data_IF_940140091359
#
_entry.id   IF_940140091359
#
_cell.length_a   1.000
_cell.length_b   1.000
_cell.length_c   1.000
_cell.angle_alpha   90.00
_cell.angle_beta   90.00
_cell.angle_gamma   90.00
#
_symmetry.space_group_name_H-M   'P 1'
#
loop_
_entity.id
_entity.type
_entity.pdbx_description
1 polymer ?
#
# COMPACT_ATOMS: atom_id res chain seq x y z
N UNK A 1 -27.49 -53.50 8.93
CA UNK A 1 -26.90 -52.13 9.62
C UNK A 1 -28.29 -51.40 9.94
N UNK A 2 -27.90 -51.57 11.24
CA UNK A 2 -29.39 -50.59 11.46
C UNK A 2 -28.88 -48.97 11.57
N UNK A 3 -30.09 -48.31 10.94
CA UNK A 3 -29.73 -46.73 10.59
C UNK A 3 -30.05 -46.20 12.43
N UNK A 4 -29.32 -45.33 12.34
CA UNK A 4 -29.23 -45.02 14.24
C UNK A 4 -30.70 -44.01 13.88
N UNK A 5 -31.20 -44.08 15.25
CA UNK A 5 -32.12 -43.03 15.29
C UNK A 5 -32.40 -41.81 15.09
N UNK A 6 -32.72 -41.32 13.92
CA UNK A 6 -32.83 -40.46 14.05
C UNK A 6 -34.07 -39.37 14.81
N UNK A 7 -33.55 -38.60 15.48
CA UNK A 7 -33.83 -37.83 16.84
C UNK A 7 -35.02 -37.01 16.24
N UNK A 8 -36.48 -36.87 16.50
CA UNK A 8 -37.35 -35.91 15.83
C UNK A 8 -36.88 -34.47 15.93
N UNK A 9 -37.69 -34.21 15.26
CA UNK A 9 -37.33 -32.95 14.90
C UNK A 9 -37.82 -31.34 15.66
N UNK A 10 -38.78 -31.88 16.42
CA UNK A 10 -38.62 -30.84 17.49
C UNK A 10 -38.04 -31.09 18.78
N UNK A 11 -37.28 -32.40 18.65
CA UNK A 11 -36.34 -32.67 20.11
C UNK A 11 -35.10 -31.51 20.04
N UNK A 12 -34.60 -32.01 18.28
CA UNK A 12 -33.46 -31.29 18.05
C UNK A 12 -33.19 -30.15 18.16
N UNK A 13 -34.65 -29.14 17.70
CA UNK A 13 -34.81 -28.07 17.83
C UNK A 13 -34.80 -27.31 19.27
N UNK A 14 -35.44 -28.41 20.07
CA UNK A 14 -35.50 -27.94 21.52
C UNK A 14 -33.86 -27.81 22.38
N UNK A 15 -33.14 -29.04 21.86
CA UNK A 15 -32.01 -29.18 22.32
C UNK A 15 -30.88 -27.65 21.75
N UNK A 16 -31.33 -27.45 20.64
CA UNK A 16 -30.60 -26.16 20.20
C UNK A 16 -31.12 -24.70 20.92
N UNK A 17 -32.63 -25.12 20.96
CA UNK A 17 -33.17 -23.63 21.74
C UNK A 17 -32.47 -23.43 23.47
N UNK A 18 -32.11 -24.53 24.02
CA UNK A 18 -31.85 -24.79 25.52
C UNK A 18 -30.10 -24.54 25.20
N UNK A 19 -29.55 -24.90 24.32
CA UNK A 19 -27.89 -24.73 23.67
C UNK A 19 -27.39 -23.12 23.69
N UNK A 20 -28.89 -22.52 22.75
CA UNK A 20 -28.75 -20.83 22.43
C UNK A 20 -28.74 -20.13 23.68
N UNK A 21 -30.19 -20.63 24.66
CA UNK A 21 -30.42 -19.77 25.71
C UNK A 21 -29.83 -19.93 26.62
N UNK A 22 -28.90 -21.47 27.14
CA UNK A 22 -28.40 -21.26 28.45
C UNK A 22 -26.71 -20.98 27.94
N UNK A 23 -26.35 -20.68 27.51
CA UNK A 23 -24.91 -20.07 26.68
C UNK A 23 -23.82 -21.43 26.01
N UNK A 24 -24.45 -22.20 26.08
CA UNK A 24 -23.42 -23.39 25.84
C UNK A 24 -22.73 -23.76 24.20
N UNK A 25 -23.53 -23.20 23.41
CA UNK A 25 -22.54 -22.87 22.27
C UNK A 25 -22.05 -21.71 21.59
N UNK A 26 -21.12 -22.04 20.86
CA UNK A 26 -20.45 -21.28 20.21
C UNK A 26 -21.20 -20.78 19.04
N UNK A 27 -20.74 -19.38 18.34
CA UNK A 27 -21.36 -18.64 17.51
C UNK A 27 -20.69 -19.77 16.22
N UNK A 28 -19.97 -19.86 15.97
CA UNK A 28 -19.46 -21.28 14.54
C UNK A 28 -20.08 -22.53 15.31
N UNK A 29 -20.37 -22.84 16.18
CA UNK A 29 -21.38 -24.58 16.42
C UNK A 29 -22.48 -24.10 15.98
N UNK A 30 -23.41 -22.96 16.18
CA UNK A 30 -24.25 -22.61 15.77
C UNK A 30 -24.74 -22.83 14.48
N UNK A 31 -23.55 -21.74 13.79
CA UNK A 31 -23.58 -22.04 12.24
C UNK A 31 -23.25 -23.19 11.61
N UNK A 32 -22.48 -24.26 12.03
CA UNK A 32 -22.46 -25.67 11.71
C UNK A 32 -23.39 -26.47 11.99
N UNK A 33 -24.24 -26.75 12.80
CA UNK A 33 -25.29 -27.02 13.26
C UNK A 33 -26.98 -26.91 12.08
N UNK A 34 -26.32 -25.55 11.73
CA UNK A 34 -27.51 -25.37 10.17
C UNK A 34 -27.39 -26.27 9.01
N UNK A 35 -25.88 -26.56 8.45
CA UNK A 35 -26.00 -28.00 7.92
C UNK A 35 -26.02 -29.22 7.70
N UNK A 36 -26.81 -29.87 9.44
CA UNK A 36 -27.20 -30.88 9.74
C UNK A 36 -28.92 -31.21 8.53
N UNK A 37 -29.69 -29.69 9.21
CA UNK A 37 -30.57 -30.01 7.97
C UNK A 37 -31.59 -28.80 7.36
N UNK A 38 -32.19 -28.14 6.45
CA UNK A 38 -33.13 -26.69 5.93
C UNK A 38 -33.72 -25.91 6.94
N UNK A 39 -34.88 -27.33 7.60
CA UNK A 39 -35.69 -26.74 8.86
C UNK A 39 -34.71 -26.39 9.95
N UNK A 40 -33.81 -26.81 10.18
CA UNK A 40 -33.09 -25.41 11.32
C UNK A 40 -32.29 -24.80 10.66
N UNK A 41 -32.12 -24.61 9.63
CA UNK A 41 -31.54 -23.50 8.90
C UNK A 41 -32.09 -21.83 9.88
N UNK A 42 -33.48 -21.95 9.52
CA UNK A 42 -34.49 -20.91 9.50
C UNK A 42 -34.68 -20.77 10.97
N UNK A 43 -34.82 -21.56 11.70
CA UNK A 43 -35.08 -21.31 12.93
C UNK A 43 -33.96 -21.12 13.51
N UNK A 44 -32.62 -21.68 13.29
CA UNK A 44 -31.69 -21.15 14.22
C UNK A 44 -30.86 -19.88 13.96
N UNK A 45 -31.38 -19.39 12.79
CA UNK A 45 -31.01 -17.60 12.44
C UNK A 45 -32.07 -17.58 13.39
N UNK A 46 -33.38 -17.65 13.39
CA UNK A 46 -34.56 -17.07 14.36
C UNK A 46 -33.99 -16.90 15.63
N UNK A 47 -33.06 -18.09 16.12
CA UNK A 47 -32.65 -17.77 17.57
C UNK A 47 -31.58 -17.28 17.78
N UNK A 48 -30.92 -17.14 16.87
CA UNK A 48 -29.22 -16.36 16.59
C UNK A 48 -29.47 -15.19 16.61
N UNK A 49 -30.86 -14.76 15.91
CA UNK A 49 -31.53 -13.20 15.67
C UNK A 49 -32.22 -12.59 17.64
N UNK A 50 -32.44 -13.49 18.23
CA UNK A 50 -33.76 -13.54 19.53
C UNK A 50 -32.58 -13.41 20.75
N UNK A 51 -31.62 -13.97 20.66
CA UNK A 51 -31.09 -13.69 22.18
C UNK A 51 -30.00 -12.56 22.01
N UNK A 52 -30.39 -12.03 23.12
CA UNK A 52 -29.25 -10.67 23.43
C UNK A 52 -27.92 -11.20 23.61
N UNK A 53 -27.47 -12.37 23.01
CA UNK A 53 -25.81 -12.54 23.33
C UNK A 53 -25.27 -12.23 21.92
N UNK A 54 -25.39 -11.12 20.99
CA UNK A 54 -24.68 -10.07 20.26
C UNK A 54 -25.00 -8.88 20.83
N UNK A 55 -25.55 -8.19 21.94
CA UNK A 55 -25.69 -7.33 22.48
C UNK A 55 -24.53 -7.41 24.02
N UNK A 56 -25.05 -8.32 24.65
CA UNK A 56 -24.25 -9.44 26.32
C UNK A 56 -22.87 -9.04 25.79
N UNK A 57 -22.80 -9.86 25.28
CA UNK A 57 -21.02 -10.30 24.72
C UNK A 57 -20.92 -8.83 23.45
N UNK A 58 -19.85 -8.04 23.94
CA UNK A 58 -19.10 -7.34 22.75
C UNK A 58 -18.59 -8.40 21.27
N UNK A 59 -19.06 -8.36 20.69
CA UNK A 59 -18.94 -8.92 19.69
C UNK A 59 -17.25 -9.00 19.14
N UNK A 60 -16.49 -9.88 19.44
CA UNK A 60 -14.80 -9.46 19.47
C UNK A 60 -14.38 -9.32 18.04
N UNK A 61 -13.73 -8.33 18.01
CA UNK A 61 -12.98 -8.58 16.30
C UNK A 61 -13.15 -9.85 15.30
N UNK A 62 -12.48 -10.65 15.96
CA UNK A 62 -12.10 -11.71 15.85
C UNK A 62 -13.10 -12.78 15.80
N UNK A 63 -14.14 -12.63 15.96
CA UNK A 63 -15.78 -13.32 15.71
C UNK A 63 -16.06 -12.91 14.85
N UNK A 64 -16.35 -11.13 14.72
CA UNK A 64 -16.91 -10.50 13.14
C UNK A 64 -16.01 -11.03 12.19
N UNK A 65 -14.47 -11.28 12.12
CA UNK A 65 -13.49 -11.76 10.90
C UNK A 65 -14.31 -12.85 10.66
N UNK A 66 -13.95 -13.62 11.44
CA UNK A 66 -14.68 -15.07 11.02
C UNK A 66 -15.62 -15.69 10.82
N UNK A 67 -16.90 -14.64 11.07
CA UNK A 67 -18.52 -14.69 10.86
C UNK A 67 -18.07 -14.91 9.54
N UNK A 68 -19.51 -15.58 9.25
CA UNK A 68 -19.74 -16.17 7.83
C UNK A 68 -20.35 -14.96 6.63
N UNK A 69 -20.31 -14.24 5.63
CA UNK A 69 -21.04 -13.52 5.32
C UNK A 69 -22.53 -13.11 5.55
N UNK A 70 -22.95 -14.42 4.88
CA UNK A 70 -24.62 -14.19 5.14
C UNK A 70 -24.67 -14.11 7.04
N UNK A 71 -24.00 -14.50 7.71
CA UNK A 71 -24.66 -14.28 8.85
C UNK A 71 -24.51 -12.71 9.11
N UNK A 72 -23.28 -11.91 8.56
CA UNK A 72 -23.03 -10.68 8.53
C UNK A 72 -24.25 -9.78 7.92
N UNK A 73 -24.75 -10.17 6.82
CA UNK A 73 -26.19 -9.60 6.38
C UNK A 73 -27.03 -9.82 7.13
N UNK A 74 -27.55 -10.61 7.19
CA UNK A 74 -28.58 -10.95 8.11
C UNK A 74 -29.09 -10.73 9.49
N UNK A 75 -27.71 -10.53 10.51
CA UNK A 75 -27.24 -9.78 11.69
C UNK A 75 -27.11 -8.34 11.75
N UNK A 76 -27.36 -7.64 10.10
CA UNK A 76 -26.82 -5.89 9.98
C UNK A 76 -28.83 -5.84 9.58
N UNK A 77 -29.09 -6.98 8.97
CA UNK A 77 -30.51 -6.54 8.67
C UNK A 77 -31.57 -6.41 9.47
N UNK A 78 -31.79 -7.68 10.67
CA UNK A 78 -32.22 -7.39 11.88
C UNK A 78 -32.31 -6.44 12.29
N UNK A 79 -31.21 -5.75 12.87
CA UNK A 79 -30.72 -4.74 13.88
C UNK A 79 -31.01 -3.53 12.84
N UNK A 80 -31.30 -3.41 11.92
CA UNK A 80 -31.90 -2.01 11.07
C UNK A 80 -33.57 -2.52 11.29
N UNK A 81 -34.19 -3.59 11.24
CA UNK A 81 -35.41 -3.97 11.32
C UNK A 81 -36.23 -3.62 12.84
N UNK A 82 -35.04 -3.70 13.90
CA UNK A 82 -35.55 -4.16 15.21
C UNK A 82 -35.29 -2.59 15.48
N UNK A 83 -35.19 -1.69 15.21
CA UNK A 83 -34.40 -0.25 15.47
C UNK A 83 -35.57 0.19 16.35
N UNK A 84 -36.68 0.09 16.43
CA UNK A 84 -37.84 0.54 17.31
C UNK A 84 -37.72 -0.19 19.04
N UNK A 85 -37.45 -1.14 18.69
CA UNK A 85 -37.14 -2.06 19.72
C UNK A 85 -35.83 -2.19 20.66
N UNK A 86 -34.78 -1.87 19.80
CA UNK A 86 -33.58 -2.10 20.07
C UNK A 86 -32.40 -1.17 19.16
N UNK A 87 -32.68 0.16 19.28
CA UNK A 87 -32.13 1.36 18.49
C UNK A 87 -30.70 0.74 18.87
N UNK A 88 -29.57 0.98 18.14
CA UNK A 88 -28.16 0.94 18.13
C UNK A 88 -27.91 2.12 17.21
N UNK A 89 -26.15 2.83 17.02
CA UNK A 89 -26.31 3.32 16.56
C UNK A 89 -26.24 3.43 15.08
N UNK A 90 -25.65 2.33 14.52
CA UNK A 90 -26.14 1.32 12.80
C UNK A 90 -27.31 2.15 12.33
N UNK A 91 -28.49 1.22 13.36
CA UNK A 91 -29.89 1.56 12.67
C UNK A 91 -30.39 2.92 12.60
N UNK A 92 -30.17 3.51 13.45
CA UNK A 92 -30.58 5.20 13.84
C UNK A 92 -29.87 5.87 12.59
N UNK A 93 -28.47 5.62 11.98
CA UNK A 93 -28.04 6.19 11.07
C UNK A 93 -29.03 5.47 9.56
N UNK A 94 -28.73 4.27 9.60
CA UNK A 94 -29.82 4.09 8.31
C UNK A 94 -31.33 4.81 8.19
N UNK A 95 -31.69 4.66 9.20
CA UNK A 95 -32.98 5.16 9.33
C UNK A 95 -33.12 6.77 8.96
N UNK A 96 -32.00 7.50 9.36
CA UNK A 96 -31.80 8.76 9.06
C UNK A 96 -31.77 8.90 8.05
N UNK A 97 -30.68 8.26 7.22
CA UNK A 97 -30.38 8.18 5.69
C UNK A 97 -31.73 8.09 4.59
N UNK A 98 -32.02 6.96 5.30
CA UNK A 98 -33.64 6.34 4.20
C UNK A 98 -34.59 7.87 4.48
N UNK A 99 -34.63 8.05 5.64
CA UNK A 99 -36.01 9.52 5.54
C UNK A 99 -35.32 10.72 4.84
N UNK A 100 -34.14 11.05 4.77
CA UNK A 100 -33.87 12.26 3.83
C UNK A 100 -33.47 11.68 3.04
N UNK A 101 -34.19 10.67 1.97
CA UNK A 101 -34.09 10.53 0.74
C UNK A 101 -34.89 9.00 0.34
N UNK A 102 -36.22 9.70 0.62
CA UNK A 102 -37.38 8.69 -0.01
C UNK A 102 -36.96 7.91 -1.62
N UNK A 103 -36.37 6.66 -1.25
CA UNK A 103 -36.67 5.83 -2.82
C UNK A 103 -37.88 5.48 -3.20
N UNK A 104 -38.37 4.53 -4.51
CA UNK A 104 -39.35 3.98 -4.34
C UNK A 104 -39.09 2.13 -3.67
N UNK A 105 -38.04 1.81 -3.23
CA UNK A 105 -37.85 0.87 -2.74
C UNK A 105 -37.03 0.52 -1.62
N UNK A 106 -37.36 0.64 -0.36
CA UNK A 106 -36.60 0.94 0.99
C UNK A 106 -35.68 -0.26 1.23
N UNK A 107 -36.21 -1.46 0.93
CA UNK A 107 -35.46 -3.03 0.86
C UNK A 107 -34.18 -3.22 -0.11
N UNK A 108 -34.35 -2.39 -1.29
CA UNK A 108 -33.08 -2.53 -2.23
C UNK A 108 -32.42 -1.28 -1.74
N UNK A 109 -32.89 -0.06 -0.92
CA UNK A 109 -31.71 0.68 -0.67
C UNK A 109 -31.14 -0.62 0.89
N UNK A 110 -31.73 -0.51 1.50
CA UNK A 110 -31.12 -1.29 2.57
C UNK A 110 -30.01 -2.11 2.48
N UNK A 111 -30.82 -3.16 1.57
CA UNK A 111 -29.42 -4.17 1.19
C UNK A 111 -28.62 -3.37 0.75
N UNK A 112 -28.35 -2.91 -0.51
CA UNK A 112 -27.17 -1.92 -0.97
C UNK A 112 -26.39 -1.56 0.16
N UNK A 113 -27.04 -0.84 1.13
CA UNK A 113 -26.40 -0.64 2.44
C UNK A 113 -25.49 -1.37 3.22
N UNK A 114 -26.15 -2.50 3.60
CA UNK A 114 -25.92 -3.93 3.66
C UNK A 114 -24.02 -4.30 3.03
N UNK A 115 -24.89 -4.45 1.93
CA UNK A 115 -23.75 -5.31 1.23
C UNK A 115 -22.17 -4.31 1.29
N UNK A 116 -22.71 -3.03 1.60
CA UNK A 116 -21.40 -1.73 1.76
C UNK A 116 -20.79 -2.12 2.92
N UNK A 117 -21.24 -2.50 3.82
CA UNK A 117 -20.71 -2.88 5.08
C UNK A 117 -20.21 -4.25 5.39
N UNK A 118 -20.88 -4.85 4.87
CA UNK A 118 -20.34 -6.54 5.26
C UNK A 118 -18.78 -6.11 4.91
N UNK A 119 -18.27 -5.68 4.31
CA UNK A 119 -16.52 -6.07 4.03
C UNK A 119 -16.17 -5.50 5.22
N UNK A 120 -16.93 -4.67 6.21
CA UNK A 120 -16.29 -3.76 7.08
C UNK A 120 -15.21 -4.62 8.70
N UNK A 121 -14.00 -4.68 8.54
CA UNK A 121 -14.14 -5.63 10.01
C UNK A 121 -13.75 -4.97 11.52
N UNK A 122 -13.09 -3.90 11.02
CA UNK A 122 -12.81 -3.19 12.63
C UNK A 122 -13.76 -2.17 12.68
N UNK A 123 -14.21 -0.83 11.58
CA UNK A 123 -15.17 -0.09 12.26
C UNK A 123 -16.91 -0.28 12.94
N UNK A 124 -17.25 -1.14 12.29
CA UNK A 124 -18.51 -1.99 12.00
C UNK A 124 -19.13 -1.86 13.62
N UNK A 125 -18.43 -2.66 14.49
CA UNK A 125 -18.68 -3.16 15.12
C UNK A 125 -18.84 -2.34 16.78
N UNK A 126 -17.97 -1.19 16.55
CA UNK A 126 -18.47 0.23 17.33
C UNK A 126 -19.62 1.26 17.10
N UNK A 127 -20.45 0.44 16.05
CA UNK A 127 -21.94 0.98 15.71
C UNK A 127 -22.54 0.08 16.15
N UNK A 128 -22.26 -1.41 16.36
CA UNK A 128 -23.40 -2.01 16.35
C UNK A 128 -23.82 -1.79 18.30
N UNK A 129 -23.11 -1.41 18.98
CA UNK A 129 -23.22 -1.83 20.79
C UNK A 129 -24.12 0.11 20.95
N UNK A 130 -24.73 -0.19 21.92
CA UNK A 130 -25.44 0.97 22.36
C UNK A 130 -24.74 2.43 23.36
N UNK A 131 -23.18 2.08 23.53
CA UNK A 131 -22.49 2.73 24.09
C UNK A 131 -21.81 3.81 23.54
N UNK A 132 -21.28 2.92 22.51
CA UNK A 132 -19.55 3.19 22.15
C UNK A 132 -19.43 4.55 21.31
N UNK A 133 -21.01 4.55 20.32
CA UNK A 133 -21.00 5.63 19.29
C UNK A 133 -21.17 7.06 20.10
N UNK A 134 -22.18 6.92 21.12
CA UNK A 134 -22.32 8.44 22.03
C UNK A 134 -20.84 8.80 22.78
N UNK A 135 -19.87 8.04 23.03
CA UNK A 135 -18.68 8.31 23.32
C UNK A 135 -18.05 8.91 22.24
N UNK A 136 -17.34 7.72 21.01
CA UNK A 136 -17.16 8.23 19.86
C UNK A 136 -17.26 10.14 19.40
N UNK A 137 -18.28 10.55 19.76
CA UNK A 137 -19.26 11.74 19.27
C UNK A 137 -18.61 12.90 19.95
N UNK A 138 -18.86 11.94 21.20
CA UNK A 138 -18.56 13.44 22.29
C UNK A 138 -16.48 13.87 22.57
N UNK A 139 -15.92 12.52 21.76
CA UNK A 139 -13.99 12.60 22.50
C UNK A 139 -13.87 13.29 20.62
N UNK A 140 -14.26 13.06 19.82
CA UNK A 140 -13.91 14.08 18.63
C UNK A 140 -14.61 15.05 18.66
N UNK A 141 -13.66 16.18 18.40
CA UNK A 141 -14.08 17.70 18.12
C UNK A 141 -14.53 17.66 16.60
N UNK A 142 -13.75 17.18 16.02
CA UNK A 142 -14.58 17.23 14.73
C UNK A 142 -15.64 16.20 14.04
N UNK A 143 -15.92 15.57 14.86
CA UNK A 143 -17.72 14.84 14.84
C UNK A 143 -18.51 15.93 15.16
N UNK A 144 -17.86 16.49 16.26
CA UNK A 144 -19.19 17.01 16.84
C UNK A 144 -19.49 18.73 16.01
N UNK A 145 -18.57 18.99 15.08
CA UNK A 145 -19.21 20.38 14.47
C UNK A 145 -20.20 20.01 12.89
N UNK A 146 -19.65 18.57 12.40
CA UNK A 146 -20.74 18.69 11.17
C UNK A 146 -21.99 17.76 11.71
N UNK A 147 -22.82 18.04 12.16
CA UNK A 147 -24.12 17.21 12.43
C UNK A 147 -24.66 16.10 11.36
N UNK A 148 -24.53 16.58 9.79
CA UNK A 148 -24.51 16.01 8.73
C UNK A 148 -23.73 14.73 8.49
N UNK A 149 -21.92 14.38 9.17
CA UNK A 149 -21.03 13.37 9.14
C UNK A 149 -21.41 12.14 9.17
N UNK A 150 -23.18 12.00 9.52
CA UNK A 150 -23.69 10.54 9.64
C UNK A 150 -23.88 9.94 8.31
N UNK A 151 -24.76 10.76 7.85
CA UNK A 151 -25.28 10.08 6.42
C UNK A 151 -24.21 10.38 5.48
N UNK A 152 -22.95 11.17 5.79
CA UNK A 152 -21.74 11.19 4.73
C UNK A 152 -21.15 10.06 5.12
N UNK A 153 -20.78 8.87 6.09
CA UNK A 153 -20.43 8.06 7.05
C UNK A 153 -20.97 6.50 5.69
N UNK A 154 -22.57 6.60 5.55
CA UNK A 154 -22.87 5.63 4.68
C UNK A 154 -22.89 6.04 3.40
N UNK A 155 -22.85 7.15 2.94
CA UNK A 155 -22.39 7.75 1.28
C UNK A 155 -21.04 7.53 0.78
N UNK A 156 -20.29 7.49 2.12
CA UNK A 156 -18.58 6.60 2.03
C UNK A 156 -18.50 5.23 2.01
N UNK A 157 -19.34 4.61 2.52
CA UNK A 157 -19.75 2.86 2.23
C UNK A 157 -19.74 2.61 0.96
N UNK A 158 -21.21 3.56 0.64
CA UNK A 158 -22.17 3.08 -0.60
C UNK A 158 -20.76 3.87 -2.19
N UNK A 159 -20.09 4.99 -1.78
CA UNK A 159 -19.13 5.30 -2.62
C UNK A 159 -17.75 3.81 -2.91
N UNK A 160 -17.59 3.91 -1.69
CA UNK A 160 -16.37 2.17 -1.46
C UNK A 160 -17.09 1.34 -1.98
N UNK A 161 -17.62 0.81 -2.03
CA UNK A 161 -18.64 -0.54 -2.87
C UNK A 161 -18.80 -0.16 -4.02
N UNK A 162 -19.21 1.00 -4.84
CA UNK A 162 -19.34 1.49 -5.92
C UNK A 162 -17.73 1.32 -6.95
N UNK A 163 -16.53 1.44 -5.70
CA UNK A 163 -15.38 1.77 -6.51
C UNK A 163 -15.03 0.03 -6.64
N UNK A 164 -15.34 -0.95 -5.46
CA UNK A 164 -14.99 -2.25 -5.52
C UNK A 164 -16.14 -3.06 -6.68
N UNK A 165 -17.05 -2.27 -6.87
CA UNK A 165 -18.00 -3.20 -8.21
C UNK A 165 -17.22 -2.82 -9.52
N UNK A 166 -16.37 -1.68 -9.50
CA UNK A 166 -15.91 -0.88 -10.96
C UNK A 166 -17.37 -0.63 -11.44
N UNK A 167 -17.96 0.59 -10.36
CA UNK A 167 -19.22 0.92 -11.37
C UNK A 167 -19.10 2.41 -11.54
N UNK A 168 -18.87 3.09 -12.08
CA UNK A 168 -18.58 4.93 -11.99
C UNK A 168 -19.58 5.92 -12.34
N UNK A 169 -20.86 4.83 -12.81
CA UNK A 169 -22.19 5.73 -12.94
C UNK A 169 -22.91 5.63 -11.42
N UNK A 170 -23.15 4.17 -10.81
CA UNK A 170 -23.29 4.54 -9.53
C UNK A 170 -22.61 5.63 -8.49
N UNK A 171 -21.38 5.53 -8.61
CA UNK A 171 -20.41 6.49 -7.86
C UNK A 171 -20.77 8.16 -8.30
N UNK A 172 -20.57 8.12 -9.64
CA UNK A 172 -21.22 9.92 -10.09
C UNK A 172 -22.76 10.05 -9.46
N UNK A 173 -23.71 9.00 -9.64
CA UNK A 173 -24.68 9.51 -9.31
C UNK A 173 -24.56 10.07 -7.68
N UNK A 174 -23.92 9.02 -6.59
CA UNK A 174 -23.59 9.52 -5.50
C UNK A 174 -23.03 10.74 -5.49
N UNK A 175 -22.18 11.85 -5.65
CA UNK A 175 -21.09 12.80 -6.32
C UNK A 175 -22.20 13.76 -6.46
N UNK A 176 -23.06 13.51 -7.13
CA UNK A 176 -24.26 14.12 -7.90
C UNK A 176 -25.07 14.76 -7.10
N UNK A 177 -25.69 13.53 -6.05
CA UNK A 177 -26.86 13.61 -5.32
C UNK A 177 -26.00 14.39 -3.85
N UNK A 178 -26.34 15.77 -3.86
CA UNK A 178 -27.08 16.24 -2.93
C UNK A 178 -26.22 17.58 -2.09
N UNK A 179 -26.55 18.22 -1.41
CA UNK A 179 -26.07 19.66 -0.32
C UNK A 179 -24.23 19.44 0.26
N UNK A 180 -24.23 18.35 0.68
CA UNK A 180 -22.99 17.96 1.40
C UNK A 180 -21.96 16.31 0.80
N UNK A 181 -22.82 17.01 -0.53
CA UNK A 181 -21.45 15.89 -1.70
C UNK A 181 -20.33 16.02 -1.79
N UNK A 182 -19.97 17.44 -1.80
CA UNK A 182 -18.62 18.06 -2.46
C UNK A 182 -17.47 17.59 -1.91
N UNK A 183 -17.21 16.83 -0.82
CA UNK A 183 -15.86 16.07 0.27
C UNK A 183 -16.34 14.75 0.18
N UNK A 184 -17.13 13.78 0.06
CA UNK A 184 -17.09 12.58 0.41
C UNK A 184 -15.84 11.63 -0.21
N UNK A 185 -15.51 12.11 -0.95
CA UNK A 185 -14.44 11.07 -2.01
C UNK A 185 -13.50 11.90 -1.20
N UNK A 186 -12.89 12.51 -0.57
CA UNK A 186 -11.80 12.97 0.38
C UNK A 186 -11.53 12.20 1.80
N UNK A 187 -12.94 12.29 2.61
CA UNK A 187 -13.35 12.65 4.14
C UNK A 187 -12.61 10.94 4.05
N UNK A 188 -11.41 11.11 4.96
CA UNK A 188 -10.76 9.96 5.50
C UNK A 188 -12.64 9.29 6.83
N UNK A 189 -12.57 8.25 6.46
CA UNK A 189 -13.34 7.33 7.62
C UNK A 189 -13.16 6.21 8.32
N UNK A 190 -12.84 6.64 9.77
CA UNK A 190 -12.87 5.85 10.67
C UNK A 190 -13.29 4.34 10.77
N UNK A 191 -14.59 4.26 9.91
CA UNK A 191 -15.24 3.09 9.63
C UNK A 191 -14.49 2.28 8.73
N UNK A 192 -13.87 2.45 7.86
CA UNK A 192 -13.62 2.01 6.61
C UNK A 192 -11.80 2.14 6.39
N UNK A 193 -11.53 2.90 7.87
CA UNK A 193 -9.76 2.90 7.76
C UNK A 193 -8.76 3.71 6.14
N UNK A 194 -9.81 4.25 6.03
CA UNK A 194 -9.35 5.11 4.70
C UNK A 194 -10.43 5.57 3.72
N UNK A 195 -10.29 6.43 2.72
CA UNK A 195 -11.14 7.53 2.14
C UNK A 195 -11.49 6.74 0.52
N UNK A 196 -12.82 6.58 0.02
CA UNK A 196 -12.97 6.21 -1.43
C UNK A 196 -11.50 6.66 -2.28
N UNK A 197 -11.22 7.89 -2.07
CA UNK A 197 -9.76 7.79 -3.13
C UNK A 197 -9.16 7.07 -2.92
N UNK A 198 -8.18 6.55 -1.69
CA UNK A 198 -7.63 5.97 -1.39
C UNK A 198 -7.97 4.44 -1.59
N UNK A 199 -8.47 4.38 -1.30
CA UNK A 199 -9.89 2.75 -2.29
C UNK A 199 -9.70 2.93 -3.72
N UNK A 200 -9.75 3.62 -5.02
CA UNK A 200 -9.54 4.23 -6.05
C UNK A 200 -8.38 3.54 -6.07
N UNK A 201 -7.44 4.68 -5.91
CA UNK A 201 -5.92 4.85 -5.76
C UNK A 201 -5.47 3.51 -5.70
N UNK A 202 -6.02 2.70 -4.30
CA UNK A 202 -5.16 1.18 -4.51
C UNK A 202 -5.82 0.47 -5.66
N UNK A 203 -7.10 0.18 -5.98
CA UNK A 203 -7.87 -0.93 -6.66
C UNK A 203 -8.80 -0.60 -7.62
N UNK A 204 -8.83 0.58 -7.62
CA UNK A 204 -9.92 0.95 -9.00
C UNK A 204 -9.37 1.28 -10.28
N UNK A 205 -10.17 1.78 -11.25
CA UNK A 205 -9.59 1.97 -12.46
C UNK A 205 -9.49 3.29 -12.96
N UNK A 206 -9.10 3.63 -14.22
CA UNK A 206 -8.94 4.74 -14.83
C UNK A 206 -10.46 5.48 -14.47
N UNK A 207 -11.25 4.57 -15.08
CA UNK A 207 -12.53 5.49 -14.93
C UNK A 207 -13.28 5.94 -13.77
N UNK A 208 -13.04 5.12 -12.60
CA UNK A 208 -13.32 5.78 -11.22
C UNK A 208 -12.40 6.46 -10.81
N UNK A 209 -11.19 6.81 -11.26
CA UNK A 209 -10.50 7.88 -10.70
C UNK A 209 -10.87 9.25 -11.41
N UNK A 210 -10.96 8.91 -12.66
CA UNK A 210 -11.75 10.34 -13.83
C UNK A 210 -12.49 10.61 -13.28
N UNK A 211 -14.02 9.74 -12.88
CA UNK A 211 -15.19 9.63 -12.31
C UNK A 211 -14.65 10.87 -10.59
N UNK A 212 -13.60 10.47 -10.04
CA UNK A 212 -13.55 10.83 -8.38
C UNK A 212 -12.64 12.40 -8.91
N UNK A 213 -12.04 12.49 -9.90
CA UNK A 213 -11.26 13.98 -10.50
C UNK A 213 -11.83 14.99 -11.07
N UNK A 214 -13.16 14.45 -11.70
CA UNK A 214 -13.89 15.42 -12.12
C UNK A 214 -15.39 16.37 -10.98
N UNK A 215 -15.42 15.50 -10.38
CA UNK A 215 -16.62 16.02 -9.08
C UNK A 215 -15.60 16.06 -8.02
N UNK A 216 -14.37 16.29 -7.87
CA UNK A 216 -13.64 16.88 -6.79
C UNK A 216 -12.96 18.01 -6.42
N UNK A 217 -12.95 18.97 -5.02
CA UNK A 217 -12.76 19.39 -4.70
C UNK A 217 -11.37 19.39 -3.88
N UNK A 218 -10.45 19.48 -4.70
CA UNK A 218 -8.71 18.71 -4.48
C UNK A 218 -7.99 19.58 -3.92
N UNK A 219 -8.46 20.11 -2.54
CA UNK A 219 -7.70 20.58 -0.78
C UNK A 219 -6.62 19.96 -0.77
N UNK A 220 -5.16 20.38 -0.78
CA UNK A 220 -4.28 19.67 -0.41
C UNK A 220 -3.80 18.86 0.91
N UNK A 221 -4.95 18.53 1.30
CA UNK A 221 -5.18 17.74 2.45
C UNK A 221 -4.38 16.56 2.59
N UNK A 222 -3.89 15.70 3.95
CA UNK A 222 -2.97 14.68 3.89
C UNK A 222 -3.51 13.36 3.08
N UNK A 223 -4.69 13.50 2.75
CA UNK A 223 -5.43 12.04 1.98
C UNK A 223 -4.92 12.19 0.30
N UNK A 224 -4.45 12.85 -0.41
CA UNK A 224 -3.93 12.81 -1.27
C UNK A 224 -2.93 11.91 -1.37
N UNK A 225 -1.64 12.87 -0.81
CA UNK A 225 -0.41 11.90 -0.43
C UNK A 225 -0.54 10.39 0.27
N UNK A 226 -1.23 9.92 1.38
CA UNK A 226 -1.92 8.48 1.05
C UNK A 226 -2.76 7.90 0.06
N UNK A 227 -2.89 8.48 -0.83
CA UNK A 227 -3.78 7.79 -1.85
C UNK A 227 -2.65 7.26 -2.83
N UNK A 228 -1.58 8.31 -2.73
CA UNK A 228 -0.90 8.30 -4.65
C UNK A 228 0.18 7.33 -3.89
N UNK A 229 0.65 7.63 -2.68
CA UNK A 229 1.30 6.13 -2.36
C UNK A 229 0.63 4.98 -2.06
N UNK A 230 -0.67 4.78 -1.66
CA UNK A 230 -0.91 3.66 -2.20
C UNK A 230 -1.39 3.13 -3.58
N UNK A 231 -1.79 3.85 -4.66
CA UNK A 231 -1.77 3.80 -6.31
C UNK A 231 -0.23 3.18 -6.44
N UNK A 232 0.80 3.71 -6.24
CA UNK A 232 1.97 3.48 -6.09
C UNK A 232 2.68 1.81 -5.72
N UNK A 233 2.39 2.24 -4.57
CA UNK A 233 2.22 0.58 -3.89
C UNK A 233 1.39 -0.19 -4.16
N UNK A 234 0.64 -0.03 -4.56
CA UNK A 234 -0.43 -1.23 -6.06
C UNK A 234 -0.12 -1.24 -7.10
N UNK A 235 1.19 -0.66 -7.61
CA UNK A 235 1.29 -0.25 -9.38
C UNK A 235 0.13 -0.31 -10.19
N UNK A 236 -0.60 0.62 -9.83
CA UNK A 236 -1.71 1.30 -10.33
C UNK A 236 -1.76 1.77 -11.34
N UNK A 237 -1.01 1.65 -12.46
CA UNK A 237 -0.65 2.48 -13.57
C UNK A 237 -1.73 3.11 -14.36
N UNK A 238 -2.55 2.87 -14.49
CA UNK A 238 -3.81 3.46 -15.34
C UNK A 238 -4.34 4.28 -14.55
N UNK A 239 -4.71 4.22 -12.99
CA UNK A 239 -4.70 5.26 -12.35
C UNK A 239 -4.02 6.32 -12.15
N UNK A 240 -2.61 6.25 -11.98
CA UNK A 240 -1.31 6.92 -11.95
C UNK A 240 -1.22 8.30 -13.12
N UNK A 241 -1.72 7.63 -13.94
CA UNK A 241 -2.02 8.07 -15.51
C UNK A 241 -2.97 9.38 -15.37
N UNK A 242 -4.20 8.58 -15.42
CA UNK A 242 -5.13 9.64 -15.12
C UNK A 242 -4.82 10.65 -13.88
N UNK A 243 -4.40 10.55 -13.31
CA UNK A 243 -3.79 11.30 -11.99
C UNK A 243 -2.78 12.20 -12.02
N UNK A 244 -1.76 12.04 -13.17
CA UNK A 244 -0.42 12.53 -13.14
C UNK A 244 -1.25 13.63 -14.42
N UNK A 245 -1.83 13.05 -15.19
CA UNK A 245 -2.07 13.74 -16.82
C UNK A 245 -2.92 15.09 -16.39
N UNK A 246 -3.38 14.81 -15.18
CA UNK A 246 -4.51 15.79 -15.18
C UNK A 246 -4.19 17.50 -14.65
N UNK A 247 -4.17 17.99 -15.95
CA UNK A 247 -3.65 19.36 -15.88
C UNK A 247 -4.23 20.72 -14.63
N UNK A 248 -5.38 19.77 -13.87
CA UNK A 248 -5.43 20.63 -12.75
C UNK A 248 -4.51 20.52 -11.46
N UNK A 249 -3.73 19.53 -11.60
CA UNK A 249 -2.81 18.96 -10.72
C UNK A 249 -1.24 19.37 -10.84
N UNK A 250 -1.17 19.80 -12.01
CA UNK A 250 0.38 20.26 -12.65
C UNK A 250 0.52 21.81 -12.21
N UNK A 251 -1.11 22.30 -11.99
CA UNK A 251 -1.40 23.92 -11.83
C UNK A 251 -0.99 24.32 -10.53
N UNK A 252 -1.18 23.19 -9.33
CA UNK A 252 -1.46 23.58 -8.16
C UNK A 252 -0.92 22.88 -6.82
N UNK A 253 0.07 22.35 -6.84
CA UNK A 253 1.44 22.15 -5.94
C UNK A 253 2.66 21.87 -6.55
N UNK A 254 3.89 22.43 -6.24
CA UNK A 254 4.91 22.59 -6.35
C UNK A 254 5.60 21.43 -5.16
N UNK A 255 4.79 21.62 -4.17
CA UNK A 255 5.65 20.84 -3.08
C UNK A 255 5.33 19.65 -2.33
N UNK A 256 4.33 18.73 -2.63
CA UNK A 256 3.69 17.76 -1.98
C UNK A 256 4.25 15.96 -2.91
N UNK A 257 4.01 16.08 -4.35
CA UNK A 257 4.53 14.98 -4.71
C UNK A 257 6.25 14.26 -4.78
N UNK A 258 6.95 15.16 -4.94
CA UNK A 258 8.31 15.01 -4.88
C UNK A 258 9.00 14.19 -3.92
N UNK A 259 8.42 13.90 -2.51
CA UNK A 259 9.18 13.24 -1.16
C UNK A 259 8.17 12.12 -1.80
N UNK A 260 6.97 11.79 -2.14
CA UNK A 260 6.46 11.03 -2.17
C UNK A 260 7.02 9.60 -3.44
N UNK A 261 7.07 10.34 -4.19
CA UNK A 261 8.15 9.71 -5.65
C UNK A 261 9.42 9.55 -4.81
N UNK A 262 9.88 10.06 -4.82
CA UNK A 262 11.29 10.01 -4.17
C UNK A 262 11.39 8.53 -3.23
N UNK A 263 10.82 8.12 -2.16
CA UNK A 263 10.26 7.14 -1.73
C UNK A 263 10.08 5.87 -2.14
N UNK A 264 9.26 6.35 -3.02
CA UNK A 264 8.49 5.36 -4.29
C UNK A 264 9.86 4.94 -4.82
N UNK A 265 10.69 5.84 -5.56
CA UNK A 265 11.45 5.00 -6.18
C UNK A 265 12.40 4.21 -5.76
N UNK A 266 13.36 4.49 -4.46
CA UNK A 266 13.76 3.90 -4.11
C UNK A 266 12.98 2.34 -3.32
N UNK A 267 12.12 2.47 -3.13
CA UNK A 267 11.33 1.22 -2.59
C UNK A 267 11.54 0.33 -3.33
N UNK A 268 11.08 0.46 -4.99
CA UNK A 268 10.89 -0.23 -6.23
C UNK A 268 12.71 -0.55 -5.89
N UNK A 269 13.69 0.68 -6.57
CA UNK A 269 14.78 -0.39 -6.49
C UNK A 269 15.15 -1.12 -5.60
N UNK A 270 14.80 -1.27 -4.44
CA UNK A 270 15.29 -2.11 -3.31
C UNK A 270 14.31 -3.45 -3.68
N UNK A 271 13.23 -3.33 -3.86
CA UNK A 271 12.40 -4.21 -5.00
C UNK A 271 12.75 -5.31 -5.68
N UNK A 272 13.38 -4.70 -6.28
CA UNK A 272 14.05 -4.90 -7.60
C UNK A 272 13.39 -5.05 -9.04
N UNK A 273 12.56 -3.71 -8.50
CA UNK A 273 11.02 -3.83 -9.70
C UNK A 273 11.23 -2.78 -10.68
N UNK A 274 12.36 -3.00 -11.63
CA UNK A 274 12.70 -2.00 -13.23
C UNK A 274 11.49 -1.95 -13.82
N UNK A 275 10.30 -2.41 -13.54
CA UNK A 275 9.03 -1.75 -14.48
C UNK A 275 8.67 -0.29 -14.06
N UNK A 276 8.59 -0.53 -12.63
CA UNK A 276 8.15 0.79 -11.64
C UNK A 276 9.53 1.47 -11.65
N UNK A 277 10.34 1.09 -11.91
CA UNK A 277 11.47 2.18 -11.96
C UNK A 277 11.34 2.94 -13.32
N UNK A 278 11.18 2.22 -14.39
CA UNK A 278 11.24 2.78 -15.65
C UNK A 278 10.02 3.74 -15.25
N UNK A 279 8.91 3.23 -15.12
CA UNK A 279 7.59 4.14 -15.08
C UNK A 279 7.42 5.28 -14.07
N UNK A 280 7.95 5.18 -13.21
CA UNK A 280 7.91 6.66 -11.80
C UNK A 280 9.29 7.86 -12.60
N UNK A 281 10.44 7.34 -12.72
CA UNK A 281 11.55 7.76 -13.21
C UNK A 281 11.47 9.25 -13.80
N UNK A 282 10.75 8.89 -15.39
CA UNK A 282 10.62 9.69 -16.40
C UNK A 282 9.52 11.18 -15.82
N UNK A 283 8.52 10.85 -14.84
CA UNK A 283 7.67 10.93 -14.13
C UNK A 283 8.46 11.91 -12.88
N UNK A 284 9.14 11.70 -12.27
CA UNK A 284 9.72 12.81 -11.27
C UNK A 284 10.66 13.71 -12.14
N UNK A 285 10.97 13.44 -12.91
CA UNK A 285 11.79 14.28 -13.80
C UNK A 285 11.13 16.09 -13.98
N UNK A 286 9.93 15.21 -14.41
CA UNK A 286 8.76 16.72 -14.85
C UNK A 286 8.49 17.63 -13.42
N UNK A 287 8.70 17.17 -12.22
CA UNK A 287 7.89 17.51 -10.99
C UNK A 287 9.11 17.94 -9.78
N UNK A 288 10.43 17.40 -10.02
CA UNK A 288 11.15 17.53 -8.59
C UNK A 288 12.56 18.31 -8.92
N UNK A 289 12.63 19.11 -8.52
CA UNK A 289 13.93 19.92 -8.36
C UNK A 289 15.46 19.45 -8.15
N UNK A 290 15.79 18.17 -7.61
CA UNK A 290 16.50 16.97 -7.18
C UNK A 290 16.88 15.71 -8.29
N UNK A 291 16.41 15.85 -9.25
CA UNK A 291 15.93 14.70 -10.34
C UNK A 291 17.57 14.06 -10.01
N UNK A 292 18.67 14.54 -10.38
CA UNK A 292 20.05 14.21 -10.36
C UNK A 292 20.62 13.62 -9.04
N UNK A 293 20.46 14.04 -7.81
CA UNK A 293 20.17 13.58 -6.52
C UNK A 293 19.96 12.34 -6.34
N UNK A 294 18.38 12.51 -6.29
CA UNK A 294 17.97 11.11 -6.29
C UNK A 294 18.39 9.84 -7.17
N UNK A 295 18.16 10.13 -8.69
CA UNK A 295 18.48 9.12 -9.65
C UNK A 295 20.27 8.87 -9.05
N UNK A 296 20.87 9.57 -9.11
CA UNK A 296 22.27 9.14 -8.42
C UNK A 296 22.33 7.92 -7.08
N UNK A 297 21.48 8.85 -5.93
CA UNK A 297 21.25 7.94 -4.85
C UNK A 297 20.76 6.52 -4.74
N UNK A 298 19.37 6.23 -5.77
CA UNK A 298 19.12 4.99 -6.44
C UNK A 298 20.07 4.34 -7.22
N UNK A 299 20.60 4.99 -7.93
CA UNK A 299 22.14 3.97 -8.46
C UNK A 299 23.09 3.77 -7.27
N UNK A 300 23.49 4.13 -6.03
CA UNK A 300 24.58 3.81 -5.33
C UNK A 300 23.30 2.74 -4.69
N UNK A 301 21.80 2.88 -4.50
CA UNK A 301 21.34 1.86 -3.58
C UNK A 301 21.43 0.34 -4.45
N UNK A 302 20.86 0.42 -5.67
CA UNK A 302 20.89 -0.69 -6.76
C UNK A 302 22.20 -1.32 -6.37
N UNK A 303 23.37 -0.70 -7.05
CA UNK A 303 24.60 -1.02 -6.73
C UNK A 303 25.00 -1.73 -5.25
N UNK A 304 24.66 -1.36 -4.31
CA UNK A 304 24.27 -2.19 -2.81
C UNK A 304 23.33 -3.30 -2.61
N UNK A 305 22.48 -3.39 -3.43
CA UNK A 305 21.73 -4.64 -3.73
C UNK A 305 22.33 -5.65 -4.83
N UNK A 306 23.34 -5.03 -5.89
CA UNK A 306 23.79 -6.11 -7.17
C UNK A 306 22.75 -6.10 -7.96
N UNK A 307 21.54 -5.01 -8.23
CA UNK A 307 21.24 -5.41 -9.47
C UNK A 307 21.57 -3.88 -10.59
N UNK A 308 22.61 -4.93 -11.00
CA UNK A 308 22.99 -4.26 -12.40
C UNK A 308 22.16 -3.62 -13.04
N UNK A 309 20.93 -4.46 -13.31
CA UNK A 309 19.79 -3.86 -14.72
C UNK A 309 19.58 -2.56 -14.24
N UNK A 310 19.32 -3.08 -13.21
CA UNK A 310 18.61 -1.27 -12.07
C UNK A 310 19.52 -0.22 -12.38
N UNK A 311 20.63 -0.76 -12.10
CA UNK A 311 21.70 0.13 -11.92
C UNK A 311 22.44 0.77 -13.32
N UNK A 312 22.44 -0.13 -14.77
CA UNK A 312 22.21 0.23 -15.55
C UNK A 312 21.89 1.35 -16.41
N UNK A 313 20.49 1.11 -15.68
CA UNK A 313 19.23 1.90 -16.46
C UNK A 313 19.04 3.30 -15.86
N UNK A 314 19.23 3.18 -14.65
CA UNK A 314 19.17 4.91 -13.73
C UNK A 314 20.67 5.68 -14.05
N UNK A 315 21.46 4.85 -14.70
CA UNK A 315 22.75 5.19 -14.91
C UNK A 315 22.86 5.96 -16.60
N UNK A 316 21.87 5.30 -17.31
CA UNK A 316 21.48 5.50 -19.11
C UNK A 316 20.31 7.02 -18.57
N UNK A 317 19.71 7.01 -17.88
CA UNK A 317 18.81 8.13 -17.97
C UNK A 317 18.72 8.94 -16.33
N UNK A 318 20.03 9.58 -15.63
CA UNK A 318 19.96 9.58 -14.38
C UNK A 318 20.56 11.14 -14.71
N UNK A 319 20.77 11.84 -16.05
CA UNK A 319 21.45 12.99 -16.30
C UNK A 319 22.67 13.30 -15.21
N UNK A 320 23.42 12.68 -14.69
CA UNK A 320 24.52 12.62 -13.49
C UNK A 320 25.81 12.10 -14.03
N UNK A 321 26.68 12.94 -13.44
CA UNK A 321 28.25 12.53 -13.77
C UNK A 321 28.30 10.92 -12.73
N UNK A 322 29.18 10.19 -13.30
CA UNK A 322 29.07 8.82 -12.82
C UNK A 322 30.11 8.39 -11.79
N UNK A 323 31.02 9.74 -11.56
CA UNK A 323 31.81 10.08 -10.58
C UNK A 323 31.65 11.24 -9.96
N UNK A 324 30.42 11.56 -9.60
CA UNK A 324 29.82 12.28 -9.07
C UNK A 324 30.05 12.15 -7.25
N UNK A 325 30.34 12.58 -6.49
CA UNK A 325 30.40 12.67 -4.90
C UNK A 325 29.81 13.88 -4.20
N UNK A 326 29.18 14.94 -4.58
CA UNK A 326 29.04 15.98 -4.02
C UNK A 326 27.88 15.36 -3.38
N UNK A 327 27.03 14.24 -3.20
CA UNK A 327 25.60 14.22 -2.68
C UNK A 327 25.83 12.97 -1.67
N UNK A 328 26.56 12.20 -2.19
CA UNK A 328 27.05 10.73 -1.18
C UNK A 328 28.22 10.30 -1.11
N UNK A 329 29.11 11.51 -0.89
CA UNK A 329 31.02 11.08 -0.05
C UNK A 329 31.42 10.16 -0.90
N UNK A 330 30.93 9.18 -1.77
CA UNK A 330 31.95 8.29 -2.45
C UNK A 330 31.26 7.98 -3.81
N UNK A 331 32.15 7.85 -4.89
CA UNK A 331 31.85 7.19 -6.16
C UNK A 331 31.01 5.78 -6.54
N UNK A 332 30.52 5.80 -7.60
CA UNK A 332 29.71 5.18 -8.06
C UNK A 332 30.27 3.22 -7.79
N UNK A 333 31.80 3.65 -8.21
CA UNK A 333 32.83 2.72 -8.39
C UNK A 333 33.37 1.98 -6.95
N UNK A 334 33.29 3.05 -5.65
CA UNK A 334 33.80 2.45 -4.60
C UNK A 334 32.72 2.11 -3.89
N UNK A 335 31.52 2.48 -4.09
CA UNK A 335 30.62 2.07 -3.46
C UNK A 335 30.19 0.53 -3.79
N UNK A 336 30.68 -0.01 -5.38
CA UNK A 336 30.46 -1.79 -6.02
C UNK A 336 31.43 -2.00 -5.20
N UNK A 337 32.96 -1.74 -4.90
CA UNK A 337 33.82 -2.05 -4.38
C UNK A 337 33.53 -2.97 -3.28
N UNK A 338 33.15 -1.37 -2.06
CA UNK A 338 32.48 -2.18 -0.86
C UNK A 338 31.58 -3.02 -0.50
N UNK A 339 30.35 -2.64 -1.09
CA UNK A 339 29.58 -3.10 -0.99
C UNK A 339 28.74 -4.49 -1.42
N UNK A 340 29.02 -4.37 -2.93
CA UNK A 340 28.80 -5.88 -3.70
C UNK A 340 29.84 -7.08 -3.06
N UNK A 341 28.60 -7.81 -3.37
CA UNK A 341 29.11 -9.61 -3.33
C UNK A 341 29.80 -10.05 -4.57
N UNK A 342 30.90 -10.89 -3.74
CA UNK A 342 31.85 -11.40 -4.92
C UNK A 342 31.59 -11.67 -6.12
N UNK A 343 30.33 -12.03 -6.23
CA UNK A 343 29.29 -12.62 -7.88
C UNK A 343 29.11 -11.65 -8.21
N UNK A 344 28.70 -10.43 -8.03
CA UNK A 344 28.04 -9.56 -8.78
C UNK A 344 29.13 -8.17 -8.49
N UNK A 345 29.89 -8.15 -7.78
CA UNK A 345 30.78 -7.48 -8.12
C UNK A 345 31.56 -6.68 -9.59
N UNK A 346 32.19 -8.14 -9.80
CA UNK A 346 32.84 -8.31 -10.83
C UNK A 346 31.90 -7.82 -12.42
N UNK A 347 30.62 -7.83 -12.25
CA UNK A 347 29.57 -7.71 -13.13
C UNK A 347 29.57 -6.35 -13.02
N UNK A 348 29.30 -5.51 -12.15
CA UNK A 348 28.94 -4.63 -11.65
C UNK A 348 30.15 -3.52 -11.79
N UNK A 349 31.16 -3.54 -11.39
CA UNK A 349 32.24 -3.04 -11.58
C UNK A 349 32.57 -2.61 -13.06
N UNK A 350 32.64 -3.76 -13.98
CA UNK A 350 32.62 -3.64 -15.72
C UNK A 350 31.51 -2.83 -16.17
N UNK A 351 30.48 -2.96 -15.56
CA UNK A 351 29.04 -1.84 -16.32
C UNK A 351 29.70 -0.57 -15.68
N UNK A 352 30.02 -0.04 -14.54
CA UNK A 352 30.41 1.11 -14.09
C UNK A 352 31.53 1.58 -14.95
N UNK A 353 32.90 0.86 -15.19
CA UNK A 353 33.88 1.37 -16.15
C UNK A 353 33.50 1.21 -17.21
N UNK A 354 32.85 0.50 -17.86
CA UNK A 354 32.40 0.57 -19.55
C UNK A 354 31.60 1.85 -19.72
N UNK A 355 31.00 2.45 -18.83
CA UNK A 355 30.03 3.87 -19.02
C UNK A 355 31.21 4.57 -18.20
N UNK A 356 32.56 4.93 -18.60
CA UNK A 356 33.20 5.98 -18.25
C UNK A 356 33.24 6.41 -16.51
N UNK A 357 33.50 5.32 -15.57
CA UNK A 357 33.81 5.45 -14.39
C UNK A 357 35.13 5.50 -14.45
N UNK A 358 36.03 6.41 -14.03
CA UNK A 358 37.25 6.98 -13.54
C UNK A 358 37.69 4.87 -13.00
N UNK A 359 38.68 4.89 -13.69
CA UNK A 359 39.09 3.85 -12.98
C UNK A 359 40.29 3.98 -11.78
N UNK A 360 40.74 5.02 -11.56
CA UNK A 360 41.76 5.45 -10.78
C UNK A 360 41.17 7.11 -9.85
N UNK A 361 39.73 6.54 -9.85
CA UNK A 361 38.95 7.58 -9.12
C UNK A 361 39.19 7.25 -7.67
N UNK A 362 39.00 8.63 -6.79
CA UNK A 362 39.68 8.68 -5.30
C UNK A 362 38.09 8.67 -4.53
N UNK A 363 38.70 8.13 -3.12
CA UNK A 363 37.37 8.15 -2.01
C UNK A 363 37.88 9.08 -0.92
N UNK A 364 37.09 10.20 -0.72
CA UNK A 364 38.28 11.22 0.51
C UNK A 364 38.33 10.70 1.81
N UNK A 365 37.31 9.39 2.08
CA UNK A 365 37.88 8.72 3.29
C UNK A 365 38.43 7.00 2.95
N UNK A 366 38.64 6.70 2.10
CA UNK A 366 38.81 5.04 1.71
C UNK A 366 40.47 5.61 1.25
N UNK A 367 41.58 5.16 1.85
CA UNK A 367 43.10 5.50 1.24
C UNK A 367 43.13 4.57 0.12
N UNK A 368 43.55 4.87 -1.14
CA UNK A 368 43.94 4.00 -2.13
C UNK A 368 43.40 3.81 -3.66
N UNK A 369 43.75 3.79 -4.51
CA UNK A 369 43.01 3.42 -5.99
C UNK A 369 42.21 2.67 -5.55
N UNK A 370 40.99 2.30 -6.50
CA UNK A 370 40.39 1.11 -7.19
C UNK A 370 41.54 -0.31 -7.38
N UNK A 371 42.26 0.15 -7.93
CA UNK A 371 42.78 -1.57 -7.99
C UNK A 371 43.81 -1.56 -6.75
N UNK A 372 44.44 -0.63 -6.13
CA UNK A 372 45.24 -0.91 -4.69
C UNK A 372 44.09 -2.24 -4.25
N UNK A 373 42.75 -1.59 -3.47
CA UNK A 373 41.74 -2.30 -2.87
C UNK A 373 41.83 -3.86 -3.52
N UNK A 374 41.52 -3.64 -5.07
CA UNK A 374 41.59 -4.99 -5.55
C UNK A 374 42.58 -5.93 -5.69
N UNK A 375 43.82 -5.39 -5.66
CA UNK A 375 45.62 -6.02 -5.61
C UNK A 375 45.65 -6.56 -3.66
N UNK A 376 45.08 -5.56 -2.77
CA UNK A 376 44.76 -5.98 -1.21
C UNK A 376 43.79 -6.87 -0.78
N UNK A 377 42.89 -7.04 -2.02
CA UNK A 377 41.86 -8.37 -1.77
C UNK A 377 42.32 -9.62 -2.20
N UNK A 378 42.92 -9.20 -3.36
CA UNK A 378 43.61 -10.29 -3.95
C UNK A 378 42.66 -11.05 -4.80
N UNK A 379 41.65 -9.98 -5.44
CA UNK A 379 40.34 -10.43 -6.54
C UNK A 379 41.33 -10.15 -7.96
N UNK A 380 41.78 -11.32 -8.22
CA UNK A 380 42.55 -10.98 -9.99
C UNK A 380 41.44 -10.37 -11.10
N UNK A 381 40.23 -11.41 -10.88
CA UNK A 381 39.32 -10.76 -11.98
C UNK A 381 38.91 -9.36 -12.12
N UNK A 382 39.22 -8.43 -11.23
CA UNK A 382 38.54 -7.11 -10.53
C UNK A 382 40.17 -6.32 -11.06
N UNK A 383 41.09 -6.97 -10.64
CA UNK A 383 42.23 -6.43 -11.11
C UNK A 383 42.78 -5.81 -12.61
N UNK A 384 42.55 -7.41 -13.34
CA UNK A 384 42.71 -7.64 -14.93
C UNK A 384 41.68 -6.75 -15.35
N UNK A 385 40.26 -6.58 -14.85
CA UNK A 385 39.30 -5.69 -15.34
C UNK A 385 39.70 -4.37 -15.49
N UNK A 386 40.49 -3.92 -14.35
CA UNK A 386 40.83 -2.57 -13.67
C UNK A 386 41.55 -2.23 -14.65
N UNK A 387 42.59 -3.02 -14.94
CA UNK A 387 43.65 -2.42 -16.10
C UNK A 387 43.13 -2.48 -17.65
N UNK A 388 42.58 -3.28 -17.61
CA UNK A 388 41.73 -3.73 -19.32
C UNK A 388 41.17 -2.01 -19.43
N UNK A 389 40.48 -1.42 -18.00
CA UNK A 389 39.82 -0.18 -18.71
C UNK A 389 40.84 1.05 -18.02
N UNK A 390 42.02 0.79 -18.45
CA UNK A 390 43.30 1.72 -18.23
C UNK A 390 43.37 2.17 -16.52
N UNK A 391 43.13 1.41 -15.62
CA UNK A 391 43.46 2.31 -14.06
C UNK A 391 45.44 2.01 -14.13
N UNK A 392 45.92 3.53 -13.73
CA UNK A 392 47.40 3.13 -13.68
C UNK A 392 47.74 2.37 -12.19
N UNK A 393 49.00 2.00 -12.69
CA UNK A 393 49.27 0.75 -11.66
C UNK A 393 50.30 1.62 -10.70
N UNK A 394 50.24 2.58 -11.28
CA UNK A 394 51.66 3.84 -10.52
C UNK A 394 50.61 4.43 -9.90
N UNK A 395 49.71 4.75 -9.64
CA UNK A 395 49.12 5.83 -8.92
C UNK A 395 49.21 6.05 -7.33
N UNK A 396 50.35 7.12 -7.07
CA UNK A 396 51.05 7.05 -5.80
C UNK A 396 50.00 8.66 -5.21
N UNK A 397 48.83 7.96 -4.60
CA UNK A 397 48.08 8.82 -3.56
C UNK A 397 47.55 7.86 -2.96
N UNK A 398 47.35 8.91 -1.64
CA UNK A 398 46.76 7.75 -0.42
C UNK A 398 47.84 6.94 0.74
N UNK A 399 47.71 6.72 1.98
CA UNK A 399 48.34 6.06 2.60
C UNK A 399 49.62 4.71 2.05
N UNK A 400 49.04 4.86 1.17
CA UNK A 400 50.12 3.34 0.28
C UNK A 400 50.98 4.01 -0.80
N UNK A 401 51.09 5.60 -1.22
CA UNK A 401 52.17 6.17 -1.75
C UNK A 401 53.01 6.00 -1.11
N UNK A 402 53.52 5.52 -0.03
CA UNK A 402 54.57 4.75 0.80
C UNK A 402 54.68 3.08 0.98
N UNK A 403 53.63 2.68 0.59
CA UNK A 403 53.48 0.99 0.44
C UNK A 403 54.66 0.69 -0.55
N UNK A 404 53.48 0.90 -2.17
CA UNK A 404 54.76 0.83 -3.14
C UNK A 404 56.26 1.38 -2.92
N UNK A 405 56.47 2.38 -2.36
CA UNK A 405 57.71 2.71 -1.90
C UNK A 405 58.41 1.55 -0.66
N UNK A 406 58.03 1.12 0.11
CA UNK A 406 58.08 0.03 0.81
C UNK A 406 58.39 -1.86 0.05
N UNK A 407 57.69 -2.47 -0.69
CA UNK A 407 56.93 -3.69 -1.22
C UNK A 407 58.17 -3.60 -2.09
N UNK A 408 58.88 -2.95 -2.56
CA UNK A 408 59.92 -3.08 -3.63
C UNK A 408 59.47 -3.95 -4.92
N UNK A 409 58.59 -3.99 -5.20
CA UNK A 409 57.48 -4.19 -6.30
C UNK A 409 57.98 -3.71 -7.28
N UNK A 410 59.08 -3.96 -7.90
CA UNK A 410 58.95 -3.38 -9.52
C UNK A 410 57.62 -3.18 -10.31
N UNK A 411 57.66 -1.69 -10.38
CA UNK A 411 56.59 -1.04 -11.18
C UNK A 411 55.65 -1.96 -11.83
N UNK A 412 55.16 -3.18 -11.50
CA UNK A 412 54.20 -4.06 -11.87
C UNK A 412 54.63 -4.56 -13.39
N UNK A 413 56.12 -5.13 -13.42
CA UNK A 413 56.76 -4.71 -15.15
C UNK A 413 56.34 -6.63 -15.12
N UNK A 414 55.76 -7.51 -14.38
CA UNK A 414 55.31 -9.03 -14.84
C UNK A 414 53.70 -9.14 -15.94
N UNK A 415 53.22 -7.40 -15.46
CA UNK A 415 51.76 -7.53 -16.79
C UNK A 415 52.62 -6.79 -17.91
N UNK A 416 53.03 -6.15 -18.08
CA UNK A 416 53.73 -5.81 -19.62
C UNK A 416 54.88 -6.70 -20.24
N UNK A 417 54.65 -7.96 -19.88
CA UNK A 417 55.85 -8.74 -20.35
C UNK A 417 55.03 -9.24 -22.06
N UNK A 418 53.93 -8.56 -22.44
CA UNK A 418 52.92 -9.23 -23.49
C UNK A 418 52.68 -8.69 -24.54
N UNK A 419 52.38 -7.14 -24.64
CA UNK A 419 52.09 -6.15 -25.50
C UNK A 419 53.47 -4.89 -25.48
N UNK A 420 54.32 -5.15 -26.74
CA UNK A 420 55.18 -4.65 -27.32
C UNK A 420 54.89 -2.65 -27.26
N UNK A 421 55.66 -1.81 -27.44
CA UNK A 421 55.46 -0.35 -27.18
C UNK A 421 54.86 0.02 -28.51
#
# INVERSE_FOLDING_TARGET
MATPPRLPLEILLHIIKIGVEEHYWTIPELFQARLVNTTFADEILSLFLRVDRLDSERLSHTQWETMPERLKRLFLHVKIDQHDLQPCALSQLVHHYLSARPAPDRNIQVQRLIDALVPVNYGILAYLGPGLHAKLMRTSPFYRQNRNLQVVQLQIALARDAISRNDPVALQNLLEDGEDAGEIHILWSHLFSGSPLCLAAQRGTAEIMETLLLHGTWTGSGCERGAIKKAIRAKNRAVLDVWLDDSRLSRRSETVPSTTFCTALLEFVRAGDLEMVEYLSPRFKRYGPYFEELHFKALIEAIKLGSVVIAQWLHEHGEFDIDETAWYHETALFAALRDCEINVKVPMVKMLLTRGANPDGQHPSIPGTPLQIAIQRNETKLIDLLLDHGANPNTQKGIYGSFVGYLNVEPIRWYYHGVNP
#
